data_IF_967869148783
#
_entry.id   IF_967869148783
#
_cell.length_a   1.000
_cell.length_b   1.000
_cell.length_c   1.000
_cell.angle_alpha   90.00
_cell.angle_beta   90.00
_cell.angle_gamma   90.00
#
_symmetry.space_group_name_H-M   'P 1'
#
loop_
_entity.id
_entity.type
_entity.pdbx_description
1 polymer ?
#
# COMPACT_ATOMS: atom_id res chain seq x y z
N UNK A 1 47.38 -55.67 0.31
CA UNK A 1 46.63 -55.86 -0.86
C UNK A 1 46.24 -54.26 -0.46
N UNK A 2 46.26 -53.05 -0.31
CA UNK A 2 45.65 -52.13 -0.59
C UNK A 2 46.33 -50.94 -1.29
N UNK A 3 44.98 -50.30 -1.61
CA UNK A 3 45.59 -49.15 -2.66
C UNK A 3 45.60 -49.28 -4.15
N UNK A 4 44.79 -48.93 -5.00
CA UNK A 4 44.86 -48.43 -6.29
C UNK A 4 43.27 -48.39 -7.47
N UNK A 5 42.84 -47.81 -7.08
CA UNK A 5 41.51 -46.59 -7.79
C UNK A 5 41.24 -45.47 -7.58
N UNK A 6 41.83 -44.71 -8.20
CA UNK A 6 41.41 -43.41 -8.07
C UNK A 6 41.83 -42.72 -9.17
N UNK A 7 41.11 -43.24 -10.50
CA UNK A 7 41.40 -42.52 -12.02
C UNK A 7 40.46 -42.87 -12.76
N UNK A 8 39.35 -42.11 -12.98
CA UNK A 8 37.96 -42.45 -14.30
C UNK A 8 36.75 -42.70 -13.90
N UNK A 9 36.12 -41.19 -13.93
CA UNK A 9 34.98 -40.75 -14.31
C UNK A 9 34.78 -39.36 -14.85
N UNK A 10 35.35 -38.58 -14.97
CA UNK A 10 35.58 -37.25 -15.64
C UNK A 10 34.69 -37.01 -16.76
N UNK A 11 33.89 -36.60 -17.33
CA UNK A 11 33.04 -36.57 -18.48
C UNK A 11 31.68 -36.45 -18.09
N UNK A 12 30.73 -35.60 -17.60
CA UNK A 12 29.17 -35.43 -17.58
C UNK A 12 29.18 -33.79 -17.83
N UNK A 13 29.03 -33.76 -19.32
CA UNK A 13 28.21 -32.37 -19.79
C UNK A 13 28.32 -31.76 -19.19
N UNK A 14 29.17 -30.51 -19.55
CA UNK A 14 29.66 -28.58 -19.53
C UNK A 14 28.34 -28.91 -20.39
N UNK A 15 27.04 -28.25 -19.74
CA UNK A 15 26.48 -27.99 -20.23
C UNK A 15 25.79 -26.65 -19.47
N UNK A 16 25.97 -25.41 -19.93
CA UNK A 16 25.32 -24.40 -19.41
C UNK A 16 24.96 -24.09 -17.76
N UNK A 17 25.73 -24.04 -16.80
CA UNK A 17 25.61 -23.30 -15.74
C UNK A 17 24.84 -22.26 -15.28
N UNK A 18 24.47 -21.46 -16.11
CA UNK A 18 23.83 -20.20 -15.67
C UNK A 18 23.11 -20.15 -14.66
N UNK A 19 23.66 -19.45 -13.57
CA UNK A 19 22.77 -19.48 -12.07
C UNK A 19 22.13 -19.27 -12.76
N UNK A 20 20.65 -19.39 -11.98
CA UNK A 20 19.24 -18.96 -12.22
C UNK A 20 19.20 -17.63 -11.51
N UNK A 21 18.50 -17.13 -12.57
CA UNK A 21 18.41 -15.60 -12.55
C UNK A 21 17.60 -15.21 -11.42
N UNK A 22 18.22 -14.64 -10.39
CA UNK A 22 17.35 -14.22 -8.70
C UNK A 22 16.37 -12.51 -8.92
N UNK A 23 16.11 -12.78 -8.01
CA UNK A 23 15.78 -11.25 -8.06
C UNK A 23 16.37 -10.19 -7.39
N UNK A 24 16.83 -9.43 -7.76
CA UNK A 24 17.62 -8.17 -7.43
C UNK A 24 17.59 -7.25 -6.09
N UNK A 25 18.42 -7.74 -5.22
CA UNK A 25 18.40 -6.53 -4.03
C UNK A 25 18.69 -4.85 -4.21
N UNK A 26 17.14 -4.12 -4.47
CA UNK A 26 17.45 -3.10 -4.49
C UNK A 26 16.77 -1.96 -4.27
N UNK A 27 15.86 -2.43 -3.58
CA UNK A 27 15.17 -1.54 -2.30
C UNK A 27 15.93 -1.30 -1.04
N UNK A 28 16.63 0.17 -1.05
CA UNK A 28 16.97 0.84 0.24
C UNK A 28 15.78 1.22 1.25
N UNK A 29 15.75 1.15 2.21
CA UNK A 29 15.10 1.82 3.48
C UNK A 29 14.31 3.11 2.59
N UNK A 30 14.76 3.92 2.41
CA UNK A 30 14.01 4.93 2.01
C UNK A 30 13.01 4.96 0.94
N UNK A 31 13.01 4.28 0.22
CA UNK A 31 12.72 3.66 -0.99
C UNK A 31 11.74 2.43 -0.64
N UNK A 32 11.81 1.21 0.13
CA UNK A 32 10.77 1.19 1.23
C UNK A 32 9.74 1.53 1.83
N UNK A 33 10.34 3.10 2.53
CA UNK A 33 9.45 3.91 3.43
C UNK A 33 8.21 4.22 2.21
N UNK A 34 8.92 5.02 1.50
CA UNK A 34 8.00 5.82 0.61
C UNK A 34 7.54 4.64 -0.46
N UNK A 35 7.58 3.69 -0.51
CA UNK A 35 6.91 2.75 -0.82
C UNK A 35 5.58 2.03 -0.11
N UNK A 36 5.88 2.03 0.98
CA UNK A 36 4.97 2.06 2.42
C UNK A 36 4.20 3.23 2.48
N UNK A 37 4.38 4.13 2.11
CA UNK A 37 3.99 5.44 2.53
C UNK A 37 2.57 5.55 1.50
N UNK A 38 3.18 5.36 0.06
CA UNK A 38 2.05 5.02 -1.04
C UNK A 38 1.38 4.14 -1.09
N UNK A 39 1.69 2.77 -0.40
CA UNK A 39 0.72 1.65 -0.57
C UNK A 39 -0.58 2.09 0.58
N UNK A 40 -0.34 2.90 1.55
CA UNK A 40 -1.12 3.28 2.49
C UNK A 40 -1.93 4.00 2.54
N UNK A 41 -0.91 5.31 1.91
CA UNK A 41 -1.61 7.14 2.25
C UNK A 41 -2.51 6.76 0.78
N UNK A 42 -3.49 6.57 0.37
CA UNK A 42 -4.08 5.70 -0.70
C UNK A 42 -5.87 6.72 -1.26
N UNK A 43 -6.34 5.59 -1.68
CA UNK A 43 -7.87 6.22 -1.52
C UNK A 43 -9.09 6.03 -0.40
N UNK A 44 -7.98 5.37 0.66
CA UNK A 44 -8.46 5.44 2.00
C UNK A 44 -8.92 6.34 2.67
N UNK A 45 -7.73 7.50 2.92
CA UNK A 45 -7.91 8.97 3.60
C UNK A 45 -8.76 10.05 3.05
N UNK A 46 -8.33 9.61 1.26
CA UNK A 46 -8.96 10.82 -0.02
C UNK A 46 -10.60 10.39 0.29
N UNK A 47 -11.37 9.45 0.65
CA UNK A 47 -12.40 8.26 0.66
C UNK A 47 -13.32 8.90 1.57
N UNK A 48 -12.73 8.33 2.65
CA UNK A 48 -13.41 7.41 3.99
C UNK A 48 -13.08 8.89 5.35
N UNK A 49 -12.15 9.81 5.12
CA UNK A 49 -12.17 10.95 5.63
C UNK A 49 -13.98 11.57 6.36
N UNK A 50 -14.61 11.69 5.24
CA UNK A 50 -15.88 11.94 5.05
C UNK A 50 -16.73 11.18 6.12
N UNK A 51 -16.67 9.70 5.70
CA UNK A 51 -17.25 8.54 6.54
C UNK A 51 -17.09 7.96 8.27
N UNK A 52 -15.55 9.18 8.10
CA UNK A 52 -15.39 8.62 9.57
C UNK A 52 -15.97 9.66 10.30
N UNK A 53 -15.54 11.25 10.11
CA UNK A 53 -16.52 11.94 10.37
C UNK A 53 -17.99 11.88 10.81
N UNK A 54 -18.32 11.37 9.83
CA UNK A 54 -19.81 10.64 9.60
C UNK A 54 -20.57 10.44 10.65
N UNK A 55 -19.01 9.54 11.35
CA UNK A 55 -19.65 8.76 12.41
C UNK A 55 -19.29 9.01 14.07
N UNK A 56 -17.78 9.79 13.87
CA UNK A 56 -16.79 10.25 15.11
C UNK A 56 -17.23 11.87 14.65
N UNK A 57 -17.91 12.49 14.35
CA UNK A 57 -17.89 13.65 14.23
C UNK A 57 -16.65 14.42 14.55
N UNK A 58 -16.18 15.71 15.22
CA UNK A 58 -15.30 16.52 16.11
C UNK A 58 -14.34 15.40 16.41
N UNK A 59 -14.89 14.16 17.06
CA UNK A 59 -13.63 13.00 17.50
C UNK A 59 -13.24 12.17 16.26
N UNK A 60 -12.62 12.53 15.14
CA UNK A 60 -12.95 11.46 13.81
C UNK A 60 -11.08 11.54 14.19
N UNK A 61 -10.46 12.64 14.68
CA UNK A 61 -8.83 12.13 14.88
C UNK A 61 -8.51 11.00 15.76
N UNK A 62 -9.54 11.04 16.84
CA UNK A 62 -9.00 9.43 17.64
C UNK A 62 -9.56 8.51 16.79
N UNK A 63 -10.48 8.61 16.35
CA UNK A 63 -10.78 7.33 15.29
C UNK A 63 -9.49 6.83 14.28
N UNK A 64 -8.89 7.94 13.73
CA UNK A 64 -7.73 7.51 13.03
C UNK A 64 -6.58 6.86 14.55
N UNK A 65 -6.43 7.79 15.21
CA UNK A 65 -5.70 6.72 16.14
C UNK A 65 -6.06 5.61 16.89
N UNK A 66 -6.92 5.43 17.59
CA UNK A 66 -7.69 4.41 17.61
C UNK A 66 -7.12 3.20 16.28
N UNK A 67 -7.45 3.24 15.16
CA UNK A 67 -7.89 2.07 14.51
C UNK A 67 -6.06 2.23 13.87
N UNK A 68 -4.95 3.12 14.22
CA UNK A 68 -3.44 2.75 14.31
C UNK A 68 -3.26 1.77 15.26
N UNK A 69 -3.25 2.26 17.02
CA UNK A 69 -3.27 1.42 17.43
C UNK A 69 -3.79 -0.10 17.50
N UNK A 70 -4.87 -0.80 16.72
CA UNK A 70 -5.15 -1.93 16.26
C UNK A 70 -4.45 -2.64 15.43
N UNK A 71 -4.26 -1.41 14.08
CA UNK A 71 -3.47 -2.02 13.26
C UNK A 71 -1.77 -2.25 13.61
N UNK A 72 -1.46 -1.74 14.52
CA UNK A 72 -0.09 -1.66 15.39
C UNK A 72 0.51 -3.18 15.91
N UNK A 73 -0.77 -3.88 16.37
CA UNK A 73 -0.23 -5.22 16.92
C UNK A 73 0.06 -5.63 15.28
N UNK A 74 -0.89 -5.97 14.33
CA UNK A 74 -0.43 -6.45 13.29
C UNK A 74 0.60 -6.22 12.32
N UNK A 75 0.98 -5.16 12.30
CA UNK A 75 2.43 -4.11 12.01
C UNK A 75 3.41 -4.53 12.38
N UNK A 76 3.44 -4.84 13.43
CA UNK A 76 4.34 -5.26 14.74
C UNK A 76 4.57 -6.74 14.22
N UNK A 77 3.77 -7.71 14.24
CA UNK A 77 3.69 -8.76 14.01
C UNK A 77 4.19 -9.20 12.64
N UNK A 78 3.95 -8.63 11.47
CA UNK A 78 4.67 -8.55 10.53
C UNK A 78 5.80 -8.31 10.12
N UNK A 79 6.53 -7.11 10.90
CA UNK A 79 7.90 -6.93 10.84
C UNK A 79 8.76 -7.73 11.45
N UNK A 80 7.92 -8.75 12.88
CA UNK A 80 8.92 -9.76 13.49
C UNK A 80 9.11 -11.31 12.66
N UNK A 81 7.79 -11.29 11.84
CA UNK A 81 7.79 -12.61 11.09
C UNK A 81 8.71 -12.62 9.75
N UNK A 82 8.85 -11.04 9.14
CA UNK A 82 9.12 -10.63 7.81
C UNK A 82 10.96 -10.39 8.34
N UNK A 83 11.57 -10.00 9.45
CA UNK A 83 13.00 -10.53 9.96
C UNK A 83 13.28 -11.72 9.76
N UNK A 84 12.64 -12.79 10.20
CA UNK A 84 12.96 -13.83 10.51
C UNK A 84 12.60 -14.64 8.81
N UNK A 85 12.04 -14.56 7.82
CA UNK A 85 11.92 -15.23 6.84
C UNK A 85 10.97 -14.37 5.91
N UNK A 86 12.59 -13.49 5.40
CA UNK A 86 12.41 -12.73 4.14
C UNK A 86 12.05 -13.01 3.03
N UNK A 87 11.34 -13.31 2.58
CA UNK A 87 10.82 -14.30 1.36
C UNK A 87 9.36 -14.23 0.37
N UNK A 88 9.62 -13.93 -0.76
CA UNK A 88 8.03 -13.44 -1.45
C UNK A 88 7.31 -14.88 -0.98
N UNK A 89 6.16 -14.29 -1.26
CA UNK A 89 5.00 -14.94 -0.53
C UNK A 89 5.14 -15.67 0.81
N UNK A 90 5.65 -14.15 1.55
CA UNK A 90 5.78 -14.67 3.08
C UNK A 90 4.79 -15.19 4.06
N UNK A 91 3.69 -15.02 3.71
CA UNK A 91 2.54 -15.64 4.60
C UNK A 91 2.63 -16.91 4.32
N UNK A 92 2.60 -17.53 2.70
CA UNK A 92 2.63 -19.24 2.80
C UNK A 92 3.50 -20.05 3.64
N UNK A 93 5.03 -19.15 3.64
CA UNK A 93 6.20 -19.75 4.53
C UNK A 93 6.34 -19.32 5.82
N UNK A 94 5.16 -18.82 6.56
CA UNK A 94 4.81 -18.16 7.90
C UNK A 94 4.12 -19.83 8.41
N UNK A 95 2.75 -19.74 7.48
CA UNK A 95 2.09 -20.38 7.60
C UNK A 95 2.23 -21.96 7.88
N UNK A 96 3.05 -22.41 6.96
CA UNK A 96 4.08 -23.37 6.93
C UNK A 96 4.99 -23.62 7.69
N UNK A 97 5.52 -22.80 8.20
CA UNK A 97 6.65 -22.92 9.36
C UNK A 97 5.85 -22.77 10.85
N UNK A 98 4.91 -22.53 11.22
CA UNK A 98 3.70 -22.28 12.28
C UNK A 98 3.13 -23.12 12.56
N UNK A 99 2.60 -24.21 11.40
CA UNK A 99 1.34 -24.97 11.45
C UNK A 99 2.04 -26.48 11.05
N UNK A 100 2.56 -26.41 10.00
CA UNK A 100 2.95 -27.40 9.27
C UNK A 100 2.27 -27.90 7.90
N UNK A 101 1.24 -26.84 7.27
CA UNK A 101 0.60 -27.07 6.71
C UNK A 101 0.52 -25.99 5.44
N UNK A 102 0.97 -26.82 4.80
CA UNK A 102 1.75 -25.94 3.39
C UNK A 102 0.18 -25.90 2.20
N UNK A 103 -0.61 -26.02 2.38
CA UNK A 103 -1.65 -26.26 1.70
C UNK A 103 -2.62 -24.84 2.36
N UNK A 104 -2.46 -24.77 3.34
CA UNK A 104 -2.89 -23.73 4.45
C UNK A 104 -2.28 -22.59 3.75
N UNK A 105 -0.96 -22.51 3.58
CA UNK A 105 -0.26 -21.38 3.42
C UNK A 105 0.15 -20.73 1.91
N UNK A 106 -0.52 -21.94 0.67
CA UNK A 106 -0.61 -21.86 -0.47
C UNK A 106 -2.40 -21.14 -0.61
N UNK A 107 -3.13 -21.69 0.21
CA UNK A 107 -4.49 -21.09 -0.08
C UNK A 107 -4.97 -19.87 0.69
N UNK A 108 -3.69 -19.65 1.43
CA UNK A 108 -3.25 -17.79 2.36
C UNK A 108 -2.99 -17.08 0.96
N UNK A 109 -2.22 -17.39 0.67
CA UNK A 109 -1.21 -16.75 -0.45
C UNK A 109 -1.82 -16.41 -1.81
N UNK A 110 -2.97 -17.33 -2.33
CA UNK A 110 -3.77 -17.40 -3.43
C UNK A 110 -4.78 -15.79 -3.18
N UNK A 111 -5.34 -16.18 -1.97
CA UNK A 111 -6.17 -15.34 -1.46
C UNK A 111 -6.28 -13.84 -1.06
N UNK A 112 -4.46 -13.40 -0.87
CA UNK A 112 -4.24 -12.55 -0.78
C UNK A 112 -3.47 -11.98 -2.14
N UNK A 113 -3.67 -12.94 -3.54
CA UNK A 113 -3.15 -12.34 -4.65
C UNK A 113 -4.64 -11.97 -5.58
N UNK A 114 -5.80 -12.61 -5.44
CA UNK A 114 -6.77 -12.69 -6.20
C UNK A 114 -6.83 -11.20 -5.28
N UNK A 115 -7.32 -10.91 -3.81
CA UNK A 115 -7.47 -9.90 -2.74
C UNK A 115 -6.68 -8.67 -3.92
N UNK A 116 -5.26 -8.28 -4.18
CA UNK A 116 -4.29 -7.56 -4.94
C UNK A 116 -5.07 -7.64 -6.26
N UNK A 117 -5.40 -8.19 -6.95
CA UNK A 117 -6.03 -8.73 -7.96
C UNK A 117 -7.82 -7.82 -8.40
N UNK A 118 -8.12 -7.74 -7.12
CA UNK A 118 -9.39 -7.02 -6.89
C UNK A 118 -9.36 -5.91 -7.05
N UNK A 119 -8.37 -5.38 -5.91
CA UNK A 119 -8.05 -3.96 -5.54
C UNK A 119 -7.67 -3.55 -6.15
N UNK A 120 -6.53 -3.88 -7.46
CA UNK A 120 -5.90 -3.36 -8.47
C UNK A 120 -7.34 -2.85 -9.51
N UNK A 121 -7.99 -3.96 -9.97
CA UNK A 121 -8.86 -3.25 -10.63
C UNK A 121 -9.92 -2.61 -9.96
N UNK A 122 -10.59 -2.39 -9.11
CA UNK A 122 -11.25 -1.26 -8.41
C UNK A 122 -10.45 -0.12 -8.31
N UNK A 123 -9.18 0.43 -7.73
CA UNK A 123 -8.66 1.50 -8.21
C UNK A 123 -8.60 1.77 -9.98
N UNK A 124 -8.37 1.19 -10.41
CA UNK A 124 -8.33 1.49 -12.11
C UNK A 124 -9.40 1.82 -12.41
N UNK A 125 -10.82 1.57 -12.05
CA UNK A 125 -12.04 1.70 -12.25
C UNK A 125 -12.47 3.15 -11.35
N UNK A 126 -11.85 3.02 -10.32
CA UNK A 126 -11.71 4.55 -9.60
C UNK A 126 -11.28 6.06 -10.38
N UNK A 127 -10.40 5.62 -10.80
CA UNK A 127 -9.67 6.61 -11.91
C UNK A 127 -10.15 6.92 -12.64
N UNK A 128 -11.27 6.11 -13.38
CA UNK A 128 -12.33 6.59 -14.04
C UNK A 128 -13.32 7.04 -13.75
N UNK A 129 -13.41 7.40 -12.25
CA UNK A 129 -14.69 8.23 -11.89
C UNK A 129 -14.28 9.53 -11.71
N UNK A 130 -13.04 9.68 -11.42
CA UNK A 130 -12.41 10.90 -11.25
C UNK A 130 -12.16 11.46 -12.15
N UNK A 131 -11.48 10.64 -13.54
CA UNK A 131 -11.00 11.27 -15.20
C UNK A 131 -12.19 11.73 -16.11
N UNK A 132 -13.57 11.09 -15.55
CA UNK A 132 -15.10 11.27 -16.01
C UNK A 132 -15.07 13.20 -16.09
N UNK A 133 -14.79 13.68 -15.00
CA UNK A 133 -14.94 14.84 -14.94
C UNK A 133 -14.14 15.94 -15.54
N UNK A 134 -13.15 15.55 -16.40
CA UNK A 134 -12.52 16.10 -17.21
C UNK A 134 -12.17 15.50 -18.86
N UNK A 135 -12.39 14.03 -19.07
CA UNK A 135 -12.41 13.54 -20.28
C UNK A 135 -13.27 12.37 -20.55
N UNK A 136 -13.96 12.48 -21.04
CA UNK A 136 -15.53 12.04 -21.83
C UNK A 136 -14.64 10.69 -22.63
N UNK A 137 -14.22 9.68 -22.03
CA UNK A 137 -14.22 8.43 -22.76
C UNK A 137 -15.28 6.85 -22.30
N UNK A 138 -14.89 5.96 -22.95
CA UNK A 138 -15.31 4.54 -22.54
C UNK A 138 -14.62 4.03 -21.25
N UNK A 139 -15.39 3.81 -20.15
CA UNK A 139 -14.82 3.05 -18.62
C UNK A 139 -13.76 2.04 -19.25
N UNK A 140 -14.20 1.12 -19.95
CA UNK A 140 -13.08 0.13 -20.68
C UNK A 140 -11.55 0.49 -21.44
N UNK A 141 -11.79 1.63 -22.03
CA UNK A 141 -10.61 2.00 -22.75
C UNK A 141 -9.69 2.47 -21.42
N UNK A 142 -10.36 3.80 -20.55
CA UNK A 142 -9.65 4.10 -19.72
C UNK A 142 -9.17 3.24 -18.77
N UNK A 143 -9.50 1.68 -18.15
CA UNK A 143 -9.15 1.37 -17.27
C UNK A 143 -8.01 0.45 -18.00
N UNK A 144 -8.45 -0.15 -19.32
CA UNK A 144 -7.46 -0.73 -20.41
C UNK A 144 -6.01 -0.30 -20.31
N UNK A 145 -5.85 1.14 -20.77
CA UNK A 145 -4.85 2.10 -20.71
C UNK A 145 -4.35 2.14 -19.53
N UNK A 146 -5.16 2.53 -18.23
CA UNK A 146 -4.34 3.01 -17.41
C UNK A 146 -3.66 1.39 -16.51
N UNK A 147 -4.48 0.55 -16.80
CA UNK A 147 -3.97 -0.86 -16.20
C UNK A 147 -2.71 -1.08 -17.08
N UNK A 148 -3.03 -1.38 -18.39
CA UNK A 148 -1.44 -1.55 -19.50
C UNK A 148 -0.57 -0.89 -19.09
N UNK A 149 -0.57 0.18 -18.77
CA UNK A 149 0.54 1.31 -17.99
C UNK A 149 1.28 1.22 -16.64
N UNK A 150 0.49 0.68 -16.14
CA UNK A 150 0.94 0.02 -14.20
C UNK A 150 1.47 -1.32 -14.75
N UNK A 151 0.84 -2.04 -15.95
CA UNK A 151 1.51 -3.47 -15.68
C UNK A 151 2.80 -3.50 -16.81
N UNK A 152 2.81 -2.41 -17.14
CA UNK A 152 3.95 -1.87 -17.86
C UNK A 152 5.15 -1.75 -17.32
N UNK A 153 4.87 -0.26 -16.15
CA UNK A 153 6.02 -0.29 -15.11
C UNK A 153 5.89 -1.20 -14.28
N UNK A 154 5.18 -1.89 -13.70
CA UNK A 154 5.56 -3.25 -12.57
C UNK A 154 6.85 -4.03 -13.44
N UNK A 155 6.00 -4.42 -14.84
CA UNK A 155 7.68 -5.31 -15.39
C UNK A 155 8.63 -4.76 -15.83
N UNK A 156 9.13 -3.53 -15.87
CA UNK A 156 9.87 -2.55 -16.22
C UNK A 156 11.24 -3.08 -15.09
N UNK A 157 11.29 -3.02 -14.12
CA UNK A 157 11.66 -3.24 -12.84
C UNK A 157 11.40 -2.42 -11.34
N UNK A 158 11.92 -3.21 -10.84
CA UNK A 158 11.38 -2.96 -9.45
C UNK A 158 11.84 -1.70 -9.04
N UNK A 159 13.20 -1.40 -8.85
CA UNK A 159 13.41 0.13 -8.42
C UNK A 159 13.11 0.76 -9.09
N UNK A 160 12.66 1.12 -10.65
CA UNK A 160 11.80 1.83 -11.39
C UNK A 160 10.75 2.07 -10.74
N UNK A 161 9.86 0.78 -11.11
CA UNK A 161 8.21 0.43 -10.25
C UNK A 161 8.56 1.27 -8.94
N UNK A 162 9.28 1.23 -7.70
CA UNK A 162 9.39 1.26 -6.58
C UNK A 162 9.69 3.38 -6.87
N UNK A 163 10.50 3.53 -7.50
CA UNK A 163 11.06 5.05 -8.12
C UNK A 163 9.74 5.80 -8.10
N UNK A 164 8.94 4.87 -9.32
CA UNK A 164 8.02 6.18 -9.83
C UNK A 164 6.81 6.07 -8.63
N UNK A 165 6.31 4.80 -7.96
CA UNK A 165 5.41 4.71 -6.85
C UNK A 165 6.19 5.90 -5.46
N UNK A 166 7.24 5.96 -5.42
CA UNK A 166 8.02 6.81 -4.24
C UNK A 166 7.76 8.31 -4.85
N UNK A 167 7.71 8.77 -6.05
CA UNK A 167 7.71 9.82 -6.55
C UNK A 167 6.32 10.77 -6.69
N UNK A 168 5.56 9.93 -6.80
CA UNK A 168 3.72 9.81 -6.86
C UNK A 168 3.83 9.82 -5.29
N UNK A 169 3.87 8.80 -4.42
CA UNK A 169 3.58 9.65 -3.17
C UNK A 169 4.09 10.44 -2.15
N UNK A 170 5.60 11.02 -2.63
CA UNK A 170 5.87 12.99 -2.48
C UNK A 170 5.10 13.31 -2.71
N UNK A 171 4.36 13.64 -4.21
CA UNK A 171 3.43 14.73 -4.49
C UNK A 171 2.15 14.07 -3.60
N UNK A 172 1.36 13.24 -3.17
CA UNK A 172 0.35 12.91 -2.33
C UNK A 172 0.43 13.21 -1.14
N UNK A 173 1.85 13.13 -0.43
CA UNK A 173 1.44 13.41 1.08
C UNK A 173 1.67 14.79 1.00
N UNK A 174 2.64 15.21 0.19
CA UNK A 174 2.83 16.73 -0.39
C UNK A 174 0.84 17.42 -0.17
N UNK A 175 0.77 16.98 -1.07
CA UNK A 175 -0.78 17.58 -1.18
C UNK A 175 -1.57 17.54 -0.41
N UNK A 176 -1.66 16.62 -0.01
CA UNK A 176 -2.30 15.98 1.43
C UNK A 176 -1.83 16.67 2.51
N UNK A 177 -0.55 17.12 3.41
CA UNK A 177 -0.27 18.33 3.70
C UNK A 177 -0.66 19.49 4.00
N UNK A 178 -0.64 20.27 2.30
CA UNK A 178 -1.03 21.62 2.08
C UNK A 178 -2.22 21.87 1.99
N UNK A 179 -3.20 20.94 1.58
CA UNK A 179 -4.56 20.86 1.98
C UNK A 179 -4.69 20.90 3.33
N UNK A 180 -4.48 19.89 4.61
CA UNK A 180 -4.42 20.40 5.96
C UNK A 180 -3.86 21.33 6.74
N UNK A 181 -2.54 22.14 6.03
CA UNK A 181 -1.97 22.95 6.92
C UNK A 181 -2.55 24.21 5.88
N UNK A 182 -3.27 24.14 4.77
CA UNK A 182 -4.29 25.72 4.36
C UNK A 182 -5.73 25.71 5.02
N UNK A 183 -6.47 24.37 5.12
CA UNK A 183 -7.55 24.05 6.16
C UNK A 183 -7.01 24.91 7.84
N UNK A 184 -5.64 24.28 8.42
CA UNK A 184 -5.70 24.95 9.56
C UNK A 184 -5.21 26.66 9.98
N UNK A 185 -4.91 26.82 8.63
CA UNK A 185 -4.64 28.72 8.70
C UNK A 185 -6.09 29.56 8.63
N UNK A 186 -7.52 28.28 7.75
CA UNK A 186 -8.74 29.13 7.40
C UNK A 186 -9.72 29.15 8.59
N UNK A 187 -8.95 28.17 10.04
CA UNK A 187 -9.45 28.02 11.23
C UNK A 187 -9.65 29.88 11.85
N UNK A 188 -11.20 30.17 12.21
CA UNK A 188 -10.78 31.86 13.06
C UNK A 188 -10.80 31.02 14.12
N UNK A 189 -9.66 32.01 14.11
CA UNK A 189 -8.84 32.11 16.30
C UNK A 189 -7.87 31.68 16.26
N UNK A 190 -7.15 31.80 17.76
CA UNK A 190 -5.99 30.75 17.67
C UNK A 190 -6.60 29.13 18.02
N UNK A 191 -5.95 28.54 17.23
CA UNK A 191 -6.00 27.17 16.92
C UNK A 191 -5.78 26.05 18.69
N UNK A 192 -5.29 26.99 19.56
CA UNK A 192 -5.07 26.08 20.87
C UNK A 192 -6.72 26.78 21.80
N UNK A 193 -7.41 27.67 21.33
CA UNK A 193 -8.81 27.37 21.58
C UNK A 193 -9.88 26.50 21.15
N UNK A 194 -9.63 25.69 19.93
CA UNK A 194 -10.18 25.08 19.64
C UNK A 194 -10.24 23.75 19.49
N UNK A 195 -8.85 23.23 20.31
CA UNK A 195 -8.13 22.15 21.01
C UNK A 195 -9.15 21.25 21.75
N UNK A 196 -10.02 22.17 22.62
CA UNK A 196 -10.93 21.47 23.23
C UNK A 196 -12.41 21.18 22.71
N UNK A 197 -12.36 21.52 21.73
CA UNK A 197 -13.83 20.62 20.94
C UNK A 197 -13.45 19.53 19.93
N UNK A 198 -12.14 19.15 19.74
CA UNK A 198 -11.71 17.40 19.84
C UNK A 198 -11.97 16.76 20.53
N UNK A 199 -11.84 17.08 22.28
CA UNK A 199 -11.63 15.99 23.21
C UNK A 199 -12.80 15.69 23.39
N UNK A 200 -13.07 13.96 23.51
CA UNK A 200 -14.06 12.99 23.59
C UNK A 200 -15.13 13.72 24.73
N UNK A 201 -16.10 13.59 24.50
CA UNK A 201 -17.30 13.64 25.85
C UNK A 201 -17.33 12.42 26.49
N UNK A 202 -17.60 12.69 27.81
CA UNK A 202 -17.87 11.07 28.71
C UNK A 202 -19.15 9.88 28.19
N UNK A 203 -20.35 10.85 27.16
CA UNK A 203 -21.19 9.57 26.81
C UNK A 203 -20.49 8.88 26.10
N UNK A 204 -21.60 7.91 26.26
CA UNK A 204 -21.24 6.46 25.31
C UNK A 204 -21.31 6.56 23.72
N UNK A 205 -22.29 7.36 23.25
CA UNK A 205 -22.70 7.59 22.27
C UNK A 205 -21.28 7.86 21.40
N UNK A 206 -20.56 9.12 21.97
CA UNK A 206 -19.31 10.02 21.51
C UNK A 206 -18.49 8.80 20.71
N UNK A 207 -18.01 7.54 22.21
CA UNK A 207 -17.13 6.51 22.53
C UNK A 207 -17.54 5.60 21.57
N UNK A 208 -18.65 5.32 21.30
CA UNK A 208 -19.55 3.86 19.95
C UNK A 208 -19.07 4.94 18.74
N UNK A 209 -19.18 6.18 18.54
CA UNK A 209 -18.85 6.67 17.38
C UNK A 209 -17.61 6.56 17.10
N UNK A 210 -16.09 7.09 18.10
CA UNK A 210 -15.26 6.77 18.01
C UNK A 210 -14.86 5.22 17.31
N UNK A 211 -15.15 4.53 17.93
CA UNK A 211 -14.96 2.89 17.63
C UNK A 211 -15.57 2.76 16.25
N UNK A 212 -16.91 3.14 15.83
CA UNK A 212 -17.69 3.00 14.57
C UNK A 212 -16.60 3.54 13.49
N UNK A 213 -16.27 4.93 13.52
CA UNK A 213 -15.29 5.55 12.74
C UNK A 213 -13.75 4.27 12.62
N UNK A 214 -13.64 4.39 13.60
CA UNK A 214 -12.56 3.54 13.80
C UNK A 214 -12.15 2.10 13.06
N UNK A 215 -13.29 1.62 12.81
CA UNK A 215 -13.19 0.72 12.07
C UNK A 215 -13.62 0.85 10.38
N UNK A 216 -13.93 1.64 10.40
CA UNK A 216 -13.64 2.44 8.59
C UNK A 216 -12.30 2.99 8.36
N UNK A 217 -11.60 3.83 9.68
CA UNK A 217 -10.64 4.44 9.44
C UNK A 217 -9.37 2.98 9.40
N UNK A 218 -9.70 1.63 9.94
CA UNK A 218 -8.67 0.92 9.63
C UNK A 218 -8.57 0.12 8.23
N UNK A 219 -9.30 0.34 7.01
CA UNK A 219 -9.33 0.35 5.98
C UNK A 219 -8.26 1.39 5.11
N UNK A 220 -8.46 2.49 6.01
CA UNK A 220 -7.22 3.65 5.21
C UNK A 220 -5.37 3.17 5.66
N UNK A 221 -5.81 2.09 6.33
CA UNK A 221 -4.42 1.87 7.06
C UNK A 221 -3.84 0.69 6.41
N UNK A 222 -4.30 0.15 5.64
CA UNK A 222 -4.15 -1.47 5.03
C UNK A 222 -3.26 -1.25 4.05
N UNK A 223 -1.81 -1.52 3.65
CA UNK A 223 -0.94 -1.36 2.66
C UNK A 223 0.55 -1.68 2.85
N UNK A 224 0.67 -1.32 4.41
CA UNK A 224 1.89 -1.83 5.08
C UNK A 224 2.66 -3.28 4.98
N UNK A 225 1.39 -4.20 4.93
CA UNK A 225 1.68 -5.65 4.47
C UNK A 225 2.02 -5.75 2.92
N UNK A 226 2.23 -4.98 2.09
CA UNK A 226 2.06 -5.04 0.68
C UNK A 226 3.71 -5.24 0.50
N UNK A 227 4.57 -4.20 1.98
CA UNK A 227 5.97 -4.36 1.73
C UNK A 227 6.70 -5.99 1.87
N UNK A 228 6.16 -6.86 2.47
CA UNK A 228 6.41 -8.20 2.99
C UNK A 228 6.79 -9.07 1.41
N UNK A 229 6.05 -8.64 0.42
CA UNK A 229 5.82 -9.38 -0.66
C UNK A 229 7.66 -8.86 -1.24
N UNK A 230 7.96 -7.78 -1.65
CA UNK A 230 9.45 -7.16 -2.02
C UNK A 230 10.96 -7.41 -1.20
N UNK A 231 10.18 -8.42 -0.07
CA UNK A 231 11.26 -8.89 0.64
C UNK A 231 12.98 -9.75 0.07
N UNK A 232 12.72 -9.67 -0.97
CA UNK A 232 13.82 -10.83 -1.39
C UNK A 232 14.45 -9.85 -2.40
N UNK A 233 13.87 -8.58 -2.93
CA UNK A 233 14.10 -7.44 -3.81
C UNK A 233 14.82 -6.29 -2.90
N UNK A 234 14.62 -6.50 -1.29
CA UNK A 234 14.96 -5.51 0.01
C UNK A 234 16.63 -5.76 0.16
N UNK A 235 17.12 -4.45 0.05
CA UNK A 235 18.69 -4.44 0.82
C UNK A 235 18.77 -4.67 2.21
N UNK A 236 19.23 -5.37 2.62
CA UNK A 236 19.15 -6.40 4.22
C UNK A 236 17.91 -6.11 5.34
N UNK A 237 17.36 -7.07 4.21
CA UNK A 237 16.00 -7.07 4.80
C UNK A 237 15.19 -7.91 5.77
N UNK A 238 15.94 -7.99 6.45
CA UNK A 238 15.98 -8.62 7.72
C UNK A 238 15.64 -7.35 9.26
N UNK A 239 16.40 -6.36 8.54
CA UNK A 239 16.44 -5.41 9.71
C UNK A 239 15.53 -3.94 8.89
N UNK A 240 15.84 -3.67 7.44
CA UNK A 240 15.09 -2.92 6.42
C UNK A 240 13.40 -2.90 6.71
N UNK A 241 12.86 -4.32 6.67
CA UNK A 241 11.44 -4.50 6.57
C UNK A 241 10.47 -3.67 7.88
N UNK A 242 11.18 -4.63 9.10
CA UNK A 242 10.44 -3.69 10.58
C UNK A 242 10.45 -2.48 10.78
N UNK A 243 11.87 -1.93 10.44
CA UNK A 243 12.37 -0.78 10.57
C UNK A 243 11.21 0.14 9.59
N UNK A 244 10.86 -0.09 8.40
CA UNK A 244 9.96 0.64 7.45
C UNK A 244 8.41 0.60 7.16
N UNK A 245 8.25 -0.69 7.98
CA UNK A 245 6.53 -0.92 8.27
C UNK A 245 6.32 -0.02 9.67
N UNK A 246 7.20 0.06 10.40
CA UNK A 246 6.73 0.56 11.87
C UNK A 246 6.78 1.96 11.41
N UNK A 247 7.98 2.27 10.67
CA UNK A 247 8.14 3.80 10.18
C UNK A 247 6.92 4.17 9.35
N UNK A 248 6.35 3.90 8.50
CA UNK A 248 5.18 3.50 7.51
C UNK A 248 4.14 4.01 8.27
N UNK A 249 3.65 3.05 9.58
CA UNK A 249 2.70 3.39 10.32
C UNK A 249 2.85 4.44 11.35
N UNK A 250 3.43 4.58 11.87
CA UNK A 250 4.25 6.04 12.69
C UNK A 250 3.67 7.20 11.82
N UNK A 251 4.73 7.42 10.70
CA UNK A 251 3.72 9.04 9.93
C UNK A 251 2.91 8.44 8.88
N UNK A 252 2.73 7.97 8.86
CA UNK A 252 0.85 7.70 8.37
C UNK A 252 -0.46 8.14 9.55
N UNK A 253 -0.01 7.43 10.47
CA UNK A 253 -1.05 8.00 11.65
C UNK A 253 -0.67 9.10 11.96
N UNK A 254 0.32 10.17 11.91
CA UNK A 254 1.04 11.62 12.44
C UNK A 254 -0.07 12.16 10.99
N UNK A 255 0.75 11.90 9.50
CA UNK A 255 -0.35 12.40 8.67
C UNK A 255 -1.69 12.59 8.39
N UNK A 256 -2.12 11.22 8.66
CA UNK A 256 -3.92 10.89 8.98
C UNK A 256 -4.59 11.83 10.22
N UNK A 257 -4.05 11.98 11.80
CA UNK A 257 -4.19 12.75 12.78
C UNK A 257 -4.52 14.22 12.36
N UNK A 258 -3.07 14.28 11.20
CA UNK A 258 -2.86 15.76 11.34
C UNK A 258 -4.25 16.66 10.37
N UNK A 259 -4.26 15.89 8.78
CA UNK A 259 -5.44 15.59 8.51
C UNK A 259 -6.79 16.31 9.02
N UNK A 260 -7.23 15.08 9.88
CA UNK A 260 -8.57 14.57 10.47
C UNK A 260 -9.10 16.23 11.12
N UNK A 261 -7.95 16.65 12.24
CA UNK A 261 -7.98 17.99 13.04
C UNK A 261 -8.19 19.07 11.77
N UNK A 262 -7.64 18.94 10.61
CA UNK A 262 -7.57 20.52 10.09
C UNK A 262 -8.71 20.12 9.19
N UNK A 263 -9.46 19.00 8.75
CA UNK A 263 -10.78 18.63 8.18
C UNK A 263 -11.79 18.99 9.23
N UNK A 264 -12.11 18.41 10.33
CA UNK A 264 -12.81 19.22 11.48
C UNK A 264 -13.20 20.29 12.03
N UNK A 265 -11.90 21.27 12.19
CA UNK A 265 -11.74 22.12 12.28
C UNK A 265 -12.37 23.73 11.57
N UNK A 266 -11.83 23.09 10.22
CA UNK A 266 -11.63 23.79 9.18
C UNK A 266 -13.04 24.47 8.37
N UNK A 267 -13.99 23.03 8.32
CA UNK A 267 -15.14 23.02 7.98
C UNK A 267 -15.99 22.62 8.29
N UNK A 268 -17.44 22.79 8.07
CA UNK A 268 -18.57 22.17 9.16
C UNK A 268 -18.60 20.58 8.97
N UNK A 269 -18.10 19.99 10.04
CA UNK A 269 -18.48 18.12 9.88
C UNK A 269 -19.67 17.38 8.81
N UNK A 270 -21.36 18.19 9.64
CA UNK A 270 -22.30 17.43 8.68
C UNK A 270 -21.99 17.89 6.89
N UNK A 271 -21.79 18.49 6.44
CA UNK A 271 -21.23 18.88 5.17
C UNK A 271 -20.00 18.05 4.81
N UNK A 272 -19.16 17.67 5.31
CA UNK A 272 -17.90 17.06 5.16
C UNK A 272 -18.35 15.55 4.56
N UNK A 273 -19.53 15.12 5.98
CA UNK A 273 -19.47 13.57 6.35
C UNK A 273 -20.63 13.34 4.71
N UNK A 274 -21.56 14.29 4.30
CA UNK A 274 -22.04 14.23 2.79
C UNK A 274 -21.42 14.47 1.49
N UNK A 275 -20.18 14.83 1.74
CA UNK A 275 -19.09 15.35 0.70
C UNK A 275 -18.53 13.82 -0.23
N UNK A 276 -18.88 13.49 -1.56
CA UNK A 276 -18.01 12.45 -2.21
C UNK A 276 -16.67 12.17 -2.47
N UNK A 277 -16.28 13.44 -1.99
CA UNK A 277 -14.78 13.66 -1.75
C UNK A 277 -14.32 14.73 -0.84
N UNK A 278 -14.69 14.31 0.19
CA UNK A 278 -13.94 15.25 1.50
C UNK A 278 -12.49 16.30 1.26
N UNK A 279 -11.57 15.43 1.22
CA UNK A 279 -10.51 16.37 0.65
C UNK A 279 -10.74 17.63 -0.49
N UNK A 280 -11.02 17.08 -1.65
CA UNK A 280 -11.61 18.56 -2.54
C UNK A 280 -12.66 19.34 -1.93
N UNK A 281 -13.02 19.31 -1.18
CA UNK A 281 -14.51 19.75 -0.75
C UNK A 281 -13.70 21.21 0.42
N UNK A 282 -12.74 20.16 1.21
CA UNK A 282 -12.20 21.09 2.03
C UNK A 282 -11.85 22.27 1.81
N UNK A 283 -10.89 21.64 0.61
CA UNK A 283 -9.95 22.82 -0.71
C UNK A 283 -10.70 23.41 -1.19
N UNK A 284 -11.64 22.86 -1.49
CA UNK A 284 -12.56 24.44 -2.24
C UNK A 284 -12.91 25.21 -1.05
N UNK A 285 -13.94 24.97 0.32
CA UNK A 285 -14.08 25.95 0.96
C UNK A 285 -13.23 26.46 2.04
N UNK A 286 -11.79 26.55 2.00
CA UNK A 286 -10.92 26.99 2.75
C UNK A 286 -10.22 27.81 1.61
N UNK A 287 -10.04 27.84 0.23
CA UNK A 287 -9.34 28.42 -0.61
C UNK A 287 -10.26 29.27 -1.63
N UNK A 288 -11.46 28.81 -1.41
CA UNK A 288 -12.54 29.58 -2.75
C UNK A 288 -12.13 29.09 -4.13
N UNK A 289 -11.06 28.21 -4.92
CA UNK A 289 -10.63 27.96 -5.74
C UNK A 289 -10.52 26.44 -6.21
N UNK A 290 -10.61 26.14 -7.48
CA UNK A 290 -10.97 24.62 -8.18
C UNK A 290 -10.39 23.48 -7.26
N UNK A 291 -10.60 22.90 -7.06
CA UNK A 291 -10.59 21.24 -6.58
C UNK A 291 -9.97 20.70 -7.41
N UNK A 292 -10.14 21.03 -8.67
CA UNK A 292 -9.03 20.42 -10.03
C UNK A 292 -7.82 19.46 -9.69
N UNK A 293 -7.03 20.33 -8.69
CA UNK A 293 -5.30 19.96 -8.82
C UNK A 293 -5.51 18.87 -7.28
N UNK A 294 -6.66 18.98 -6.46
CA UNK A 294 -6.32 17.75 -5.62
C UNK A 294 -7.33 16.61 -6.32
N UNK A 295 -8.07 16.77 -7.09
CA UNK A 295 -8.66 15.91 -7.53
C UNK A 295 -7.62 15.27 -9.13
N UNK A 296 -6.83 15.71 -9.14
CA UNK A 296 -5.69 15.15 -10.34
C UNK A 296 -4.63 14.33 -9.30
N UNK A 297 -4.12 15.00 -8.09
CA UNK A 297 -3.38 14.38 -7.38
C UNK A 297 -4.44 13.17 -6.85
N UNK A 298 -5.51 13.02 -6.39
CA UNK A 298 -6.22 11.71 -6.12
C UNK A 298 -6.42 10.98 -7.18
N UNK A 299 -6.70 11.66 -8.56
CA UNK A 299 -6.29 10.90 -9.62
C UNK A 299 -5.19 9.68 -9.89
N UNK A 300 -3.87 10.11 -9.84
CA UNK A 300 -2.38 9.51 -9.31
C UNK A 300 -2.61 8.64 -8.13
N UNK A 301 -3.15 8.79 -6.96
CA UNK A 301 -3.09 7.88 -5.73
C UNK A 301 -3.69 6.65 -5.97
N UNK A 302 -4.98 6.96 -6.63
CA UNK A 302 -5.57 5.46 -6.97
C UNK A 302 -4.99 4.64 -7.97
N UNK A 303 -4.42 5.54 -8.93
CA UNK A 303 -3.60 4.69 -10.32
C UNK A 303 -2.04 3.91 -9.10
N UNK A 304 -1.47 4.73 -8.43
CA UNK A 304 -0.01 4.39 -7.74
C UNK A 304 -0.42 3.36 -6.91
N UNK A 305 -1.79 3.00 -6.00
CA UNK A 305 -2.34 1.85 -5.72
C UNK A 305 -2.16 1.11 -6.54
N UNK A 306 -3.23 0.93 -8.12
CA UNK A 306 -2.91 -0.13 -8.25
C UNK A 306 -1.58 -0.41 -9.23
N UNK A 307 -0.90 0.45 -9.04
CA UNK A 307 0.80 -0.25 -9.68
C UNK A 307 1.36 -1.19 -8.39
N UNK A 308 0.86 -0.33 -6.88
CA UNK A 308 1.81 -1.29 -6.18
C UNK A 308 0.68 -3.17 -6.13
N UNK A 309 -0.54 -2.85 -5.98
CA UNK A 309 -1.16 -3.98 -5.87
C UNK A 309 -0.79 -5.08 -6.87
N UNK A 310 -0.42 -4.31 -8.42
CA UNK A 310 -0.17 -5.54 -9.34
C UNK A 310 1.20 -5.83 -8.90
N UNK A 311 2.16 -5.18 -8.52
CA UNK A 311 3.38 -5.71 -8.44
C UNK A 311 3.39 -6.54 -6.93
N UNK A 312 2.87 -6.39 -5.69
CA UNK A 312 2.11 -7.27 -4.57
C UNK A 312 1.59 -8.43 -5.54
N UNK A 313 0.64 -8.64 -6.02
CA UNK A 313 -0.18 -9.71 -6.22
C UNK A 313 1.36 -10.40 -7.47
N UNK A 314 1.72 -9.89 -8.15
CA UNK A 314 2.90 -10.75 -9.06
C UNK A 314 3.60 -11.48 -8.03
N UNK A 315 4.76 -11.07 -7.22
CA UNK A 315 5.93 -11.71 -6.06
C UNK A 315 4.83 -12.64 -5.64
N UNK A 316 3.21 -12.46 -4.86
CA UNK A 316 3.01 -13.56 -4.20
C UNK A 316 2.88 -14.86 -5.10
N UNK A 317 2.35 -14.73 -6.96
CA UNK A 317 2.47 -15.59 -7.48
C UNK A 317 3.91 -16.20 -8.45
N UNK A 318 4.87 -15.30 -7.80
CA UNK A 318 6.32 -15.94 -7.98
C UNK A 318 6.81 -16.32 -6.96
N UNK A 319 6.76 -16.22 -5.70
CA UNK A 319 6.80 -16.80 -4.73
C UNK A 319 6.10 -18.21 -4.34
N UNK A 320 4.76 -18.74 -4.57
CA UNK A 320 4.41 -19.76 -4.67
C UNK A 320 5.28 -21.14 -5.63
N UNK A 321 5.00 -20.03 -7.36
CA UNK A 321 6.02 -20.90 -8.29
C UNK A 321 7.52 -21.13 -7.95
N UNK A 322 8.24 -20.50 -7.25
CA UNK A 322 9.60 -20.40 -6.36
C UNK A 322 9.75 -21.47 -5.56
N UNK A 323 8.29 -21.81 -4.82
CA UNK A 323 8.03 -22.94 -3.98
C UNK A 323 7.97 -24.53 -4.20
N UNK A 324 7.70 -24.40 -5.99
CA UNK A 324 7.17 -25.89 -6.38
C UNK A 324 5.33 -25.58 -6.62
N UNK A 325 5.02 -24.87 -5.68
CA UNK A 325 3.58 -24.74 -6.18
C UNK A 325 2.79 -24.39 -7.25
N UNK A 326 3.08 -23.59 -7.75
CA UNK A 326 2.37 -23.01 -9.14
C UNK A 326 3.69 -23.50 -10.40
N UNK A 327 2.76 -23.70 -11.54
CA UNK A 327 4.11 -24.30 -12.89
C UNK A 327 5.13 -22.76 -12.78
N UNK A 328 6.36 -23.70 -13.09
CA UNK A 328 7.73 -22.62 -13.14
C UNK A 328 7.73 -21.54 -14.13
N UNK A 329 6.64 -21.65 -15.23
CA UNK A 329 6.95 -20.53 -15.97
C UNK A 329 5.85 -19.15 -15.42
N UNK A 330 5.63 -19.44 -14.06
CA UNK A 330 4.86 -18.20 -14.05
C UNK A 330 5.98 -17.66 -12.34
N UNK A 331 6.90 -18.14 -11.88
CA UNK A 331 7.65 -17.42 -11.44
C UNK A 331 9.36 -17.42 -12.31
N UNK A 332 8.90 -17.53 -13.59
CA UNK A 332 10.47 -17.40 -14.58
C UNK A 332 10.69 -15.80 -14.30
N UNK A 333 11.93 -15.30 -13.71
CA UNK A 333 12.68 -13.81 -13.74
C UNK A 333 13.20 -13.74 -15.37
N UNK A 334 12.94 -12.29 -15.50
CA UNK A 334 13.69 -11.86 -16.61
C UNK A 334 15.21 -11.86 -16.53
N UNK A 335 16.19 -11.94 -17.65
CA UNK A 335 17.33 -11.17 -17.73
C UNK A 335 17.67 -10.04 -17.28
N UNK A 336 16.66 -9.21 -17.88
CA UNK A 336 16.78 -7.78 -18.21
C UNK A 336 16.22 -7.25 -17.34
N UNK A 337 15.12 -7.30 -16.76
CA UNK A 337 14.16 -6.55 -15.71
C UNK A 337 14.74 -7.30 -14.46
N UNK A 338 14.67 -7.82 -14.59
CA UNK A 338 14.89 -9.04 -13.30
C UNK A 338 13.84 -9.19 -12.43
N UNK A 339 12.46 -9.11 -13.53
CA UNK A 339 11.25 -8.91 -12.78
C UNK A 339 10.51 -10.59 -13.29
N UNK A 340 9.69 -10.88 -12.61
CA UNK A 340 8.41 -12.02 -12.94
C UNK A 340 7.35 -11.90 -13.92
N UNK A 341 7.66 -11.09 -15.28
CA UNK A 341 7.24 -10.43 -16.24
C UNK A 341 5.94 -12.08 -16.22
N UNK A 342 5.82 -13.07 -16.43
CA UNK A 342 4.55 -14.04 -16.44
C UNK A 342 3.34 -13.83 -15.30
N UNK A 343 4.30 -14.09 -14.40
CA UNK A 343 3.34 -13.61 -13.18
C UNK A 343 2.55 -12.08 -13.37
N UNK A 344 3.58 -10.80 -13.84
CA UNK A 344 2.79 -9.59 -13.72
C UNK A 344 2.13 -9.52 -15.06
N UNK A 345 2.12 -10.18 -16.05
CA UNK A 345 1.00 -10.80 -17.38
C UNK A 345 -0.10 -11.15 -16.89
N UNK A 346 -0.31 -11.69 -15.87
CA UNK A 346 -1.31 -12.79 -15.56
C UNK A 346 -2.49 -11.89 -14.88
N UNK A 347 -1.60 -11.34 -13.78
CA UNK A 347 -2.25 -9.88 -12.92
C UNK A 347 -2.91 -8.67 -13.73
#
# INVERSE_FOLDING_TARGET
>A
MQCERCAGSAAMSAGDSREPTTLRRSLSFPLLLLYGLGTTVGAGIYALTGAVVANAGMQAPFSFALASALVACTALTFGELASRHPKSASEAVWVRAAFGAPRLGTFVVLCVALAGTVSAATMLIGVHGYLTSVVVLPQALIVAVVGLTMGAIAAWGIEESVRVAAAITIVEVGALLAVAMLALASVDGPLVARLPELVPDVRPSTWLGIFSGGLLAFYAFLGFEDMVQVAEETVDARDTLPAAITATLLITTLIYVVVAVACVLAVDPTALAASSAPLAYVFEQTTGRSSALITLVSVFAIANGGLVQIIMAARNLYGLSSQGVLPAAIGRVDPRTRTPLAATALI
#
